data_IF_050006551819
#
_entry.id   IF_050006551819
#
_cell.length_a   1.000
_cell.length_b   1.000
_cell.length_c   1.000
_cell.angle_alpha   90.00
_cell.angle_beta   90.00
_cell.angle_gamma   90.00
#
_symmetry.space_group_name_H-M   'P 1'
#
loop_
_entity.id
_entity.type
_entity.pdbx_description
1 polymer ?
#
# COMPACT_ATOMS: atom_id res chain seq x y z
N UNK A 1 -21.67 27.31 -13.90
CA UNK A 1 -22.20 26.77 -13.88
C UNK A 1 -22.28 25.17 -14.94
N UNK A 2 -21.96 25.39 -16.18
CA UNK A 2 -21.64 24.02 -16.88
C UNK A 2 -20.53 23.25 -16.31
N UNK A 3 -19.60 24.08 -15.76
CA UNK A 3 -18.16 23.53 -15.01
C UNK A 3 -18.30 22.68 -13.60
N UNK A 4 -19.42 23.44 -12.40
CA UNK A 4 -19.74 23.20 -11.44
C UNK A 4 -20.61 21.61 -11.52
N UNK A 5 -21.29 21.59 -12.84
CA UNK A 5 -22.02 20.26 -12.65
C UNK A 5 -20.80 19.05 -13.44
N UNK A 6 -20.23 19.52 -14.03
CA UNK A 6 -19.28 18.24 -14.74
C UNK A 6 -18.11 17.88 -13.23
N UNK A 7 -17.85 19.10 -12.61
CA UNK A 7 -16.88 18.89 -11.92
C UNK A 7 -17.44 18.15 -10.94
N UNK A 8 -18.81 18.67 -10.33
CA UNK A 8 -19.43 18.18 -9.34
C UNK A 8 -20.25 16.71 -9.34
N UNK A 9 -20.23 16.02 -10.45
CA UNK A 9 -20.67 14.77 -11.42
C UNK A 9 -19.64 13.80 -10.85
N UNK A 10 -18.35 14.04 -11.38
CA UNK A 10 -17.01 13.69 -11.53
C UNK A 10 -17.10 13.20 -10.09
N UNK A 11 -17.06 14.77 -9.14
CA UNK A 11 -16.39 13.75 -7.74
C UNK A 11 -17.58 13.04 -7.31
N UNK A 12 -18.72 12.88 -7.23
CA UNK A 12 -19.95 11.95 -6.89
C UNK A 12 -19.62 10.58 -7.07
N UNK A 13 -18.98 10.52 -8.59
CA UNK A 13 -18.70 9.20 -8.54
C UNK A 13 -17.75 8.85 -8.17
N UNK A 14 -16.99 10.07 -8.45
CA UNK A 14 -15.17 9.61 -7.97
C UNK A 14 -15.73 8.64 -6.45
N UNK A 15 -16.69 9.22 -5.20
CA UNK A 15 -16.36 9.11 -4.24
C UNK A 15 -17.18 7.55 -3.84
N UNK A 16 -18.32 7.72 -4.92
CA UNK A 16 -19.21 6.02 -5.04
C UNK A 16 -18.01 4.92 -5.20
N UNK A 17 -17.34 5.41 -6.15
CA UNK A 17 -15.97 4.41 -6.58
C UNK A 17 -15.35 3.92 -5.57
N UNK A 18 -14.71 5.30 -4.66
CA UNK A 18 -13.75 4.65 -3.64
C UNK A 18 -14.28 3.85 -2.53
N UNK A 19 -15.54 4.41 -2.25
CA UNK A 19 -16.65 3.37 -1.53
C UNK A 19 -16.67 1.61 -1.35
N UNK A 20 -16.95 1.44 -3.16
CA UNK A 20 -16.92 0.48 -3.64
C UNK A 20 -15.32 -0.41 -3.44
N UNK A 21 -14.93 0.48 -3.64
CA UNK A 21 -13.43 -0.06 -3.60
C UNK A 21 -12.90 -0.35 -2.06
N UNK A 22 -13.06 0.30 -1.13
CA UNK A 22 -13.39 0.10 0.81
C UNK A 22 -13.91 -0.99 0.93
N UNK A 23 -14.96 -1.51 0.46
CA UNK A 23 -15.57 -3.04 0.44
C UNK A 23 -15.25 -3.57 -0.32
N UNK A 24 -14.81 -4.22 -1.86
CA UNK A 24 -13.78 -4.91 -1.98
C UNK A 24 -12.62 -5.10 -1.13
N UNK A 25 -11.28 -3.98 -1.05
CA UNK A 25 -10.43 -4.43 0.24
C UNK A 25 -10.89 -5.35 1.63
N UNK A 26 -11.94 -4.38 1.99
CA UNK A 26 -12.26 -5.66 3.44
C UNK A 26 -13.02 -6.89 3.14
N UNK A 27 -13.90 -7.03 1.82
CA UNK A 27 -14.16 -8.61 1.42
C UNK A 27 -12.53 -9.39 1.42
N UNK A 28 -11.87 -8.69 0.48
CA UNK A 28 -10.43 -9.51 0.32
C UNK A 28 -10.18 -9.90 1.71
N UNK A 29 -9.63 -8.87 3.08
CA UNK A 29 -9.09 -9.34 4.07
C UNK A 29 -10.44 -10.47 4.91
N UNK A 30 -11.45 -10.43 4.91
CA UNK A 30 -12.58 -11.09 5.39
C UNK A 30 -12.22 -13.31 4.84
N UNK A 31 -11.94 -13.15 3.55
CA UNK A 31 -12.41 -14.03 2.44
C UNK A 31 -10.97 -14.61 2.26
N UNK A 32 -11.24 -16.24 1.83
CA UNK A 32 -10.38 -17.29 1.88
C UNK A 32 -9.27 -16.87 0.90
N UNK A 33 -7.67 -17.06 1.16
CA UNK A 33 -6.78 -16.34 0.71
C UNK A 33 -6.39 -15.91 -0.80
N UNK A 34 -6.67 -17.21 -1.89
CA UNK A 34 -6.49 -16.95 -2.88
C UNK A 34 -7.52 -16.28 -3.74
N UNK A 35 -8.70 -16.01 -3.19
CA UNK A 35 -9.69 -15.20 -3.78
C UNK A 35 -9.51 -13.92 -3.06
N UNK A 36 -9.31 -13.19 -2.14
CA UNK A 36 -8.92 -11.99 -1.73
C UNK A 36 -8.06 -11.69 -2.14
N UNK A 37 -6.90 -12.15 -2.58
CA UNK A 37 -5.63 -11.81 -3.51
C UNK A 37 -6.69 -11.51 -4.81
N UNK A 38 -6.72 -12.31 -5.29
CA UNK A 38 -7.56 -11.87 -7.18
C UNK A 38 -8.35 -10.47 -6.79
N UNK A 39 -8.94 -10.33 -5.88
CA UNK A 39 -9.94 -9.25 -5.87
C UNK A 39 -9.27 -8.29 -5.32
N UNK A 40 -7.66 -8.06 -4.39
CA UNK A 40 -6.97 -6.97 -4.68
C UNK A 40 -6.03 -6.57 -5.70
N UNK A 41 -5.34 -7.31 -6.32
CA UNK A 41 -4.68 -7.94 -7.23
C UNK A 41 -5.99 -6.39 -8.69
N UNK A 42 -7.07 -6.87 -8.96
CA UNK A 42 -7.93 -6.28 -9.79
C UNK A 42 -8.10 -5.41 -9.38
N UNK A 43 -7.79 -4.78 -8.39
CA UNK A 43 -8.03 -2.68 -8.23
C UNK A 43 -6.49 -1.85 -8.89
N UNK A 44 -6.91 -0.85 -9.08
CA UNK A 44 -6.12 -0.21 -9.82
C UNK A 44 -5.00 -0.10 -8.96
N UNK A 45 -3.92 0.16 -9.81
CA UNK A 45 -2.64 0.20 -9.02
C UNK A 45 -2.11 1.35 -7.98
N UNK A 46 -2.92 2.86 -8.10
CA UNK A 46 -2.49 3.98 -7.26
C UNK A 46 -3.80 3.37 -5.92
N UNK A 47 -4.38 2.76 -5.93
CA UNK A 47 -5.95 2.59 -5.11
C UNK A 47 -4.77 1.39 -4.19
N UNK A 48 -4.60 0.40 -4.68
CA UNK A 48 -3.19 -0.20 -4.23
C UNK A 48 -2.57 0.17 -3.22
N UNK A 49 -1.57 1.06 -3.98
CA UNK A 49 -0.18 2.10 -3.50
C UNK A 49 -0.86 2.48 -2.24
N UNK A 50 -2.07 3.24 -2.23
CA UNK A 50 -2.90 3.92 -1.09
C UNK A 50 -3.38 3.20 0.19
N UNK A 51 -3.76 2.14 0.01
CA UNK A 51 -4.08 1.27 1.28
C UNK A 51 -3.15 0.94 1.79
N UNK A 52 -2.37 0.74 1.11
CA UNK A 52 -1.24 0.10 1.09
C UNK A 52 0.25 1.23 1.82
N UNK A 53 -0.47 2.76 1.97
CA UNK A 53 0.44 3.47 2.41
C UNK A 53 -0.18 4.47 3.68
N UNK A 54 -1.79 4.49 4.02
CA UNK A 54 -2.49 4.88 4.62
C UNK A 54 -2.34 4.99 6.03
N UNK A 55 -1.45 4.79 6.18
CA UNK A 55 -1.20 4.40 7.91
C UNK A 55 0.24 5.53 8.66
N UNK A 56 0.54 6.12 8.19
CA UNK A 56 1.88 7.02 8.03
C UNK A 56 1.22 8.69 8.44
N UNK A 57 0.65 9.56 9.32
CA UNK A 57 -0.25 10.53 9.43
C UNK A 57 0.60 11.99 8.33
N UNK A 58 2.10 11.63 7.60
CA UNK A 58 2.65 12.70 7.24
C UNK A 58 2.36 12.72 5.61
N UNK A 59 1.97 11.34 5.40
CA UNK A 59 2.29 10.58 3.79
C UNK A 59 0.97 10.94 3.37
N UNK A 60 -0.08 11.21 4.26
CA UNK A 60 -1.36 10.66 4.14
C UNK A 60 -1.78 12.09 2.91
N UNK A 61 -1.36 13.61 3.16
CA UNK A 61 -1.43 14.63 2.60
C UNK A 61 -1.34 15.07 1.07
N UNK A 62 -0.32 13.86 0.61
CA UNK A 62 0.28 13.97 -0.72
C UNK A 62 -0.04 12.72 -1.52
N UNK A 63 -0.67 11.44 -0.55
CA UNK A 63 -1.36 10.81 -1.81
C UNK A 63 -2.60 10.72 -1.94
N UNK A 64 -3.81 11.21 -0.94
CA UNK A 64 -4.82 11.82 -1.12
C UNK A 64 -5.27 12.63 -2.50
N UNK A 65 -4.12 13.71 -2.31
CA UNK A 65 -4.59 14.52 -3.38
C UNK A 65 -4.11 13.51 -5.08
N UNK A 66 -3.34 12.68 -5.41
CA UNK A 66 -3.13 12.28 -6.25
C UNK A 66 -3.87 11.26 -6.62
N UNK A 67 -4.80 10.84 -5.60
CA UNK A 67 -5.92 9.67 -5.47
C UNK A 67 -6.94 9.97 -6.30
N UNK A 68 -7.39 11.11 -5.44
CA UNK A 68 -8.66 12.25 -5.73
C UNK A 68 -8.54 12.71 -7.44
N UNK A 69 -7.34 13.30 -7.29
CA UNK A 69 -6.83 13.97 -8.70
C UNK A 69 -7.26 12.48 -10.25
N UNK A 70 -6.33 11.41 -9.85
CA UNK A 70 -6.39 10.48 -10.87
C UNK A 70 -7.69 10.13 -10.84
N UNK A 71 -8.86 9.64 -9.73
CA UNK A 71 -10.05 9.54 -10.14
C UNK A 71 -10.93 9.85 -10.63
N UNK A 72 -10.82 11.32 -10.02
CA UNK A 72 -11.47 12.37 -10.66
C UNK A 72 -11.33 12.90 -11.97
N UNK A 73 -10.17 12.90 -12.58
CA UNK A 73 -9.70 13.39 -13.96
C UNK A 73 -10.91 11.60 -14.60
N UNK A 74 -10.53 10.77 -14.29
CA UNK A 74 -11.36 9.53 -15.31
C UNK A 74 -12.78 9.66 -15.43
N UNK A 75 -13.28 10.17 -14.15
CA UNK A 75 -14.72 10.72 -14.14
C UNK A 75 -15.39 12.44 -14.77
N UNK A 76 -14.40 12.53 -15.25
CA UNK A 76 -14.31 14.06 -15.97
C UNK A 76 -15.06 13.49 -17.30
N UNK A 77 -16.44 13.49 -18.14
CA UNK A 77 -16.71 13.24 -18.94
C UNK A 77 -17.06 14.30 -19.76
N UNK A 78 -15.97 15.03 -20.60
CA UNK A 78 -16.10 15.89 -21.58
C UNK A 78 -16.15 14.91 -23.18
N UNK A 79 -16.82 14.71 -23.25
CA UNK A 79 -16.54 13.79 -24.65
C UNK A 79 -15.50 13.23 -24.94
N UNK A 80 -15.30 13.07 -26.76
CA UNK A 80 -13.50 13.11 -27.23
C UNK A 80 -12.55 14.41 -27.02
N UNK A 81 -13.49 15.96 -26.33
CA UNK A 81 -12.63 16.29 -25.79
C UNK A 81 -11.84 16.15 -24.93
N UNK A 82 -10.29 16.93 -24.92
CA UNK A 82 -9.36 16.67 -23.96
C UNK A 82 -9.35 18.03 -22.54
N UNK A 83 -9.41 17.24 -21.67
CA UNK A 83 -9.77 18.05 -20.20
C UNK A 83 -9.46 19.25 -19.89
N UNK A 84 -8.21 19.14 -19.88
CA UNK A 84 -6.81 20.60 -19.38
C UNK A 84 -7.98 21.56 -20.68
N UNK A 85 -7.83 21.14 -21.86
CA UNK A 85 -8.46 22.86 -22.85
C UNK A 85 -9.98 22.98 -22.75
N UNK A 86 -10.63 21.90 -22.18
CA UNK A 86 -12.08 21.84 -21.75
C UNK A 86 -12.18 22.99 -20.70
N UNK A 87 -11.06 22.63 -19.42
CA UNK A 87 -11.49 23.13 -18.11
C UNK A 87 -10.79 24.89 -18.81
N UNK A 88 -9.65 24.76 -19.34
CA UNK A 88 -9.10 26.31 -19.88
C UNK A 88 -9.89 26.90 -20.29
N UNK A 89 -11.11 26.85 -21.17
CA UNK A 89 -11.93 27.12 -22.12
C UNK A 89 -13.50 27.55 -21.37
N UNK A 90 -13.49 26.96 -19.79
CA UNK A 90 -14.37 27.17 -19.41
C UNK A 90 -13.99 28.59 -18.01
N UNK A 91 -13.15 28.46 -17.96
CA UNK A 91 -12.19 29.78 -17.37
C UNK A 91 -11.49 29.27 -16.10
N UNK A 92 -10.92 28.11 -16.04
CA UNK A 92 -10.46 27.67 -15.08
C UNK A 92 -8.86 28.02 -15.32
N UNK A 93 -8.22 28.37 -14.31
CA UNK A 93 -6.81 28.82 -14.22
C UNK A 93 -6.04 27.68 -14.13
N UNK A 94 -5.36 27.85 -15.16
CA UNK A 94 -4.38 26.34 -15.15
C UNK A 94 -4.74 25.06 -15.69
N UNK A 95 -6.24 24.99 -16.29
CA UNK A 95 -6.99 23.98 -16.46
C UNK A 95 -7.18 22.59 -15.56
N UNK A 96 -6.53 21.54 -16.12
CA UNK A 96 -6.65 20.59 -14.91
C UNK A 96 -5.89 20.65 -13.54
N UNK A 97 -4.56 21.04 -13.91
CA UNK A 97 -3.66 21.05 -13.34
C UNK A 97 -3.81 22.17 -12.25
N UNK A 98 -4.63 23.41 -12.79
CA UNK A 98 -5.20 24.21 -11.44
C UNK A 98 -6.54 23.60 -10.46
N UNK A 99 -6.87 22.04 -10.60
CA UNK A 99 -7.90 21.71 -9.52
C UNK A 99 -6.92 20.83 -8.46
N UNK A 100 -7.00 21.17 -7.46
CA UNK A 100 -6.34 21.20 -6.24
C UNK A 100 -7.50 20.38 -5.14
N UNK A 101 -6.60 18.65 -4.97
CA UNK A 101 -7.68 18.00 -4.08
C UNK A 101 -6.53 17.68 -2.43
N UNK A 102 -5.83 19.00 -2.11
CA UNK A 102 -5.11 18.80 -0.45
C UNK A 102 -5.52 18.21 0.28
N UNK A 103 -7.00 18.91 0.55
CA UNK A 103 -8.30 19.21 1.37
C UNK A 103 -8.99 17.75 1.51
N UNK A 104 -8.67 16.58 0.77
CA UNK A 104 -9.55 15.71 0.61
C UNK A 104 -8.78 14.53 1.33
N UNK A 105 -9.77 13.78 1.55
CA UNK A 105 -9.78 12.99 2.92
C UNK A 105 -10.43 11.36 2.68
N UNK A 106 -9.34 10.40 2.68
CA UNK A 106 -9.81 8.65 2.32
C UNK A 106 -9.74 8.57 3.93
N UNK A 107 -10.87 8.22 4.53
CA UNK A 107 -11.03 7.58 6.11
C UNK A 107 -10.03 8.01 6.66
N UNK A 108 -9.71 9.17 6.67
CA UNK A 108 -8.97 9.94 8.30
C UNK A 108 -10.02 9.91 9.57
N UNK A 109 -11.77 9.64 9.10
CA UNK A 109 -11.94 9.42 10.30
C UNK A 109 -12.59 7.80 10.55
N UNK A 110 -12.19 6.83 9.97
CA UNK A 110 -12.02 5.22 9.89
C UNK A 110 -13.49 5.14 9.17
N UNK A 111 -14.63 6.29 8.63
CA UNK A 111 -15.92 5.86 8.21
C UNK A 111 -16.61 6.51 6.98
N UNK A 112 -15.77 7.54 6.79
CA UNK A 112 -16.14 8.22 5.60
C UNK A 112 -14.87 8.34 4.64
N UNK A 113 -15.25 8.93 3.20
CA UNK A 113 -14.46 9.34 1.82
C UNK A 113 -15.24 10.54 1.46
N UNK A 114 -14.20 11.37 1.57
CA UNK A 114 -14.27 12.96 1.60
C UNK A 114 -13.52 13.58 0.55
N UNK A 115 -13.88 14.32 -0.67
CA UNK A 115 -13.07 14.19 -1.68
C UNK A 115 -13.34 15.63 -1.64
N UNK A 116 -12.58 17.10 -1.23
CA UNK A 116 -12.62 18.25 -1.41
C UNK A 116 -11.50 18.63 -2.69
N UNK A 117 -12.42 19.40 -3.77
CA UNK A 117 -11.76 20.10 -4.90
C UNK A 117 -11.43 21.59 -5.15
N UNK A 118 -10.61 22.46 -5.28
CA UNK A 118 -10.59 23.89 -5.12
C UNK A 118 -9.88 24.16 -6.13
N UNK A 119 -10.45 25.20 -6.86
CA UNK A 119 -10.06 25.46 -8.21
C UNK A 119 -10.46 27.22 -8.37
N UNK A 120 -9.72 27.66 -9.26
CA UNK A 120 -10.40 29.16 -9.25
C UNK A 120 -10.56 29.14 -10.83
N UNK A 121 -11.53 30.55 -11.17
CA UNK A 121 -12.32 30.43 -12.50
C UNK A 121 -12.16 32.18 -12.65
N UNK A 122 -11.25 32.44 -13.59
CA UNK A 122 -11.34 33.68 -14.33
C UNK A 122 -13.16 33.76 -14.74
N UNK A 123 -13.62 34.52 -14.31
CA UNK A 123 -15.29 35.45 -15.20
C UNK A 123 -15.09 36.60 -15.34
N UNK A 124 -14.69 36.43 -16.61
CA UNK A 124 -14.94 37.46 -17.93
C UNK A 124 -16.23 38.43 -17.98
N UNK A 125 -16.59 39.26 -17.59
CA UNK A 125 -18.15 39.34 -17.35
C UNK A 125 -18.09 40.69 -18.50
N UNK A 126 -17.61 40.35 -20.02
CA UNK A 126 -18.07 41.37 -20.75
C UNK A 126 -17.47 42.63 -21.20
N UNK A 127 -16.11 42.83 -20.53
CA UNK A 127 -15.14 43.76 -20.30
C UNK A 127 -15.27 44.48 -19.01
N UNK A 128 -16.15 44.07 -18.45
CA UNK A 128 -16.67 45.22 -17.13
C UNK A 128 -16.12 44.77 -15.50
N UNK A 129 -16.13 43.44 -15.45
CA UNK A 129 -15.40 42.99 -14.43
C UNK A 129 -14.27 41.84 -14.85
N UNK A 130 -13.16 41.65 -14.40
CA UNK A 130 -11.97 40.60 -14.52
C UNK A 130 -11.93 40.62 -13.07
N UNK A 131 -12.21 39.50 -12.54
CA UNK A 131 -12.49 38.42 -11.25
C UNK A 131 -11.88 37.33 -11.59
N UNK A 132 -11.40 36.94 -10.72
CA UNK A 132 -11.26 35.26 -10.49
C UNK A 132 -11.80 34.79 -8.84
N UNK A 133 -12.61 33.62 -9.10
CA UNK A 133 -13.43 33.17 -8.23
C UNK A 133 -12.58 32.28 -8.22
N UNK A 134 -12.46 31.53 -6.59
CA UNK A 134 -12.08 30.45 -6.30
C UNK A 134 -13.59 29.61 -5.72
N UNK A 135 -13.57 28.78 -6.25
CA UNK A 135 -14.58 27.57 -6.20
C UNK A 135 -14.05 26.31 -4.95
N UNK A 136 -14.91 25.81 -4.50
CA UNK A 136 -14.93 24.76 -3.78
C UNK A 136 -15.95 23.70 -3.53
N UNK A 137 -15.68 22.51 -4.12
CA UNK A 137 -16.83 21.48 -4.40
C UNK A 137 -16.16 20.21 -3.16
N UNK A 138 -17.13 19.41 -2.93
CA UNK A 138 -17.53 18.63 -1.52
C UNK A 138 -17.93 17.50 -2.10
N UNK A 139 -17.94 16.25 -2.29
CA UNK A 139 -18.52 15.23 -2.26
C UNK A 139 -17.72 13.83 -1.44
N UNK A 140 -19.17 14.01 -0.16
CA UNK A 140 -18.68 12.87 1.01
C UNK A 140 -19.38 12.03 0.77
N UNK A 141 -19.27 10.61 1.18
CA UNK A 141 -20.03 9.22 0.93
C UNK A 141 -19.26 8.26 2.19
N UNK A 142 -19.96 7.13 2.69
CA UNK A 142 -19.33 6.15 3.97
C UNK A 142 -19.04 6.03 3.09
N UNK A 143 -17.84 5.15 3.31
CA UNK A 143 -16.85 3.90 2.84
C UNK A 143 -18.11 2.05 3.20
N UNK A 144 -17.85 1.76 2.76
CA UNK A 144 -18.79 0.60 2.36
C UNK A 144 -17.43 -0.54 3.43
N UNK A 145 -18.18 -0.78 4.48
CA UNK A 145 -17.34 -1.46 5.63
C UNK A 145 -18.46 -2.65 6.00
N UNK A 146 -17.62 -4.02 6.01
CA UNK A 146 -18.73 -4.69 7.00
C UNK A 146 -18.72 -4.21 8.40
N UNK A 147 -20.01 -5.41 9.16
CA UNK A 147 -20.18 -5.00 10.08
C UNK A 147 -19.14 -5.07 11.57
N UNK A 148 -18.33 -5.58 11.32
CA UNK A 148 -17.29 -6.06 12.23
C UNK A 148 -16.26 -5.05 11.99
N UNK A 149 -15.82 -4.02 11.26
CA UNK A 149 -14.45 -3.41 11.26
C UNK A 149 -13.85 -2.33 12.38
N UNK A 150 -13.68 -3.13 13.15
CA UNK A 150 -12.77 -2.12 14.25
C UNK A 150 -11.41 -1.59 13.24
N UNK A 151 -12.00 -0.16 13.59
CA UNK A 151 -10.22 0.50 12.66
C UNK A 151 -9.68 0.38 14.48
N UNK A 152 -8.33 -0.26 14.30
CA UNK A 152 -7.80 0.45 15.56
C UNK A 152 -7.55 1.43 15.71
N UNK A 153 -7.74 2.20 16.68
CA UNK A 153 -8.12 4.21 16.66
C UNK A 153 -5.82 3.94 16.84
N UNK A 154 -5.41 4.53 15.59
CA UNK A 154 -3.77 4.62 15.35
C UNK A 154 -4.15 6.19 16.28
N UNK A 155 -4.30 6.11 17.69
CA UNK A 155 -4.31 7.44 17.89
C UNK A 155 -5.24 7.50 19.81
N UNK A 156 -4.51 6.11 20.41
CA UNK A 156 -4.67 6.13 21.79
C UNK A 156 -4.87 4.68 22.21
N UNK A 157 -4.19 4.72 22.99
CA UNK A 157 -4.11 3.62 24.38
C UNK A 157 -4.03 2.06 23.55
N UNK A 158 -2.62 0.91 23.38
CA UNK A 158 -1.97 -0.03 23.61
C UNK A 158 -2.95 -0.54 24.32
N UNK A 159 -3.98 -1.42 23.88
CA UNK A 159 -4.86 -2.58 24.55
C UNK A 159 -4.74 -3.83 23.70
N UNK A 160 -3.09 -4.53 24.58
CA UNK A 160 -2.92 -5.74 24.51
C UNK A 160 -3.39 -6.88 23.38
N UNK A 161 -2.53 -6.67 22.27
CA UNK A 161 -2.82 -8.17 21.54
C UNK A 161 -1.43 -8.23 20.72
N UNK A 162 -0.80 -9.24 20.85
CA UNK A 162 0.64 -9.51 19.81
C UNK A 162 0.45 -8.82 18.98
N UNK A 163 1.33 -8.45 17.96
CA UNK A 163 1.94 -7.79 16.63
C UNK A 163 1.25 -9.14 15.53
N UNK A 164 1.11 -10.34 15.88
CA UNK A 164 0.94 -11.44 15.01
C UNK A 164 -0.52 -11.89 14.72
N UNK A 165 -1.45 -10.89 15.90
CA UNK A 165 -2.35 -10.79 15.75
C UNK A 165 -2.57 -10.03 14.38
N UNK A 166 -2.00 -8.93 13.83
CA UNK A 166 -2.37 -7.95 13.31
C UNK A 166 -1.86 -8.54 11.45
N UNK A 167 -2.62 -7.62 10.74
CA UNK A 167 -2.75 -8.54 9.80
C UNK A 167 -1.32 -8.07 8.97
N UNK A 168 -1.06 -9.37 7.94
CA UNK A 168 -0.15 -9.50 7.31
C UNK A 168 0.74 -8.16 6.88
N UNK A 169 -0.32 -7.30 5.93
CA UNK A 169 0.53 -5.54 6.12
C UNK A 169 0.76 -5.13 6.89
N UNK A 170 0.35 -4.34 8.53
CA UNK A 170 0.38 -3.88 9.64
C UNK A 170 2.10 -4.92 9.92
N UNK A 171 1.89 -6.17 10.10
CA UNK A 171 3.02 -6.79 10.58
C UNK A 171 3.98 -6.31 9.91
N UNK A 172 4.06 -6.71 8.05
CA UNK A 172 4.78 -6.24 7.37
C UNK A 172 5.72 -4.58 7.60
N UNK A 173 4.48 -4.16 7.76
CA UNK A 173 5.35 -2.72 8.20
C UNK A 173 6.17 -2.60 9.22
N UNK A 174 5.66 -2.78 10.43
CA UNK A 174 5.88 -3.16 11.64
C UNK A 174 7.48 -3.78 11.60
N UNK A 175 7.72 -5.27 10.95
CA UNK A 175 8.90 -5.47 10.94
C UNK A 175 10.42 -4.52 10.24
N UNK A 176 9.37 -4.32 8.90
CA UNK A 176 10.34 -3.30 8.01
C UNK A 176 11.33 -1.77 8.89
N UNK A 177 10.03 -1.33 9.22
CA UNK A 177 10.68 -0.36 9.95
C UNK A 177 11.62 -0.52 10.99
N UNK A 178 11.43 -1.62 11.78
CA UNK A 178 12.07 -2.10 12.78
C UNK A 178 13.70 -2.04 12.42
N UNK A 179 13.55 -3.03 11.41
CA UNK A 179 15.03 -3.73 10.73
C UNK A 179 15.39 -2.41 9.72
N UNK A 180 14.72 -1.55 9.57
CA UNK A 180 15.46 -0.27 9.04
C UNK A 180 16.06 0.41 9.62
N UNK A 181 15.64 0.67 10.98
CA UNK A 181 16.31 1.09 11.98
C UNK A 181 17.42 0.70 12.24
N UNK A 182 17.28 -0.77 12.87
CA UNK A 182 18.54 -1.35 13.04
C UNK A 182 19.70 -0.71 11.78
N UNK A 183 19.06 -0.92 10.57
CA UNK A 183 20.17 -0.85 9.43
C UNK A 183 20.01 0.37 8.40
N UNK A 184 20.03 1.07 9.16
CA UNK A 184 20.19 2.94 8.91
C UNK A 184 21.00 2.77 7.62
N UNK A 185 21.95 2.30 7.35
CA UNK A 185 23.24 2.42 6.02
C UNK A 185 23.11 1.77 5.04
N UNK A 186 22.01 0.97 5.50
CA UNK A 186 21.66 -0.25 4.19
C UNK A 186 20.19 0.33 3.98
N UNK A 187 19.41 0.92 4.79
CA UNK A 187 18.09 1.34 4.39
C UNK A 187 17.85 1.59 3.24
N UNK A 188 17.04 1.16 2.23
CA UNK A 188 16.39 1.34 0.89
C UNK A 188 15.20 2.24 1.04
N UNK A 189 14.91 3.40 0.06
CA UNK A 189 13.57 3.76 0.16
C UNK A 189 12.74 3.57 -0.23
N UNK A 190 11.45 3.30 0.65
CA UNK A 190 10.25 2.49 0.16
C UNK A 190 9.48 2.96 -0.88
N UNK A 191 8.84 1.62 -1.60
CA UNK A 191 8.30 1.69 -2.64
C UNK A 191 9.10 0.92 -3.74
N UNK A 192 10.32 0.80 -3.83
CA UNK A 192 11.34 -0.34 -4.72
C UNK A 192 11.33 -1.55 -4.97
N UNK A 193 10.78 -2.05 -3.92
CA UNK A 193 9.97 -3.57 -3.97
C UNK A 193 11.49 -4.25 -3.06
N UNK A 194 12.53 -3.66 -2.58
CA UNK A 194 13.75 -4.11 -2.00
C UNK A 194 13.87 -3.21 -0.69
N UNK A 195 14.03 -3.64 0.37
CA UNK A 195 14.06 -3.20 1.69
C UNK A 195 15.54 -2.68 1.90
N UNK A 196 16.23 -3.38 1.96
CA UNK A 196 17.92 -3.16 2.11
C UNK A 196 18.49 -3.41 1.58
N UNK A 197 19.81 -2.89 1.03
CA UNK A 197 21.24 -2.80 0.15
C UNK A 197 22.28 -2.78 0.86
N UNK A 198 23.16 -4.15 1.04
CA UNK A 198 24.09 -4.31 1.69
C UNK A 198 25.59 -4.24 0.33
N UNK A 199 25.95 -2.87 0.40
CA UNK A 199 26.76 -2.32 -0.91
C UNK A 199 28.24 -3.25 -1.03
N UNK A 200 28.95 -3.61 0.26
CA UNK A 200 30.01 -4.12 0.50
C UNK A 200 29.78 -5.84 -0.28
N UNK A 201 28.67 -6.49 0.01
CA UNK A 201 28.39 -7.71 -0.44
C UNK A 201 26.98 -8.07 -1.82
N UNK A 202 27.19 -6.71 -2.36
CA UNK A 202 26.36 -6.79 -3.56
C UNK A 202 25.13 -7.21 -3.28
N UNK A 203 24.07 -7.23 -2.20
CA UNK A 203 23.23 -7.93 -1.75
C UNK A 203 21.81 -6.66 -1.54
N UNK A 204 21.14 -7.13 -2.11
CA UNK A 204 19.50 -6.89 -2.00
C UNK A 204 18.90 -7.55 -0.99
N UNK A 205 18.19 -6.82 -0.20
CA UNK A 205 17.05 -7.95 0.93
C UNK A 205 15.76 -7.47 0.62
N UNK A 206 14.41 -8.13 0.68
CA UNK A 206 13.34 -7.73 0.96
C UNK A 206 12.66 -8.21 2.34
N UNK A 207 12.52 -7.61 2.57
CA UNK A 207 11.57 -7.88 4.11
C UNK A 207 10.36 -8.36 4.16
N UNK A 208 10.06 -9.62 4.99
CA UNK A 208 8.58 -10.34 4.52
C UNK A 208 8.21 -10.60 6.43
N UNK A 209 7.31 -10.85 6.64
CA UNK A 209 6.60 -11.65 7.77
C UNK A 209 5.53 -12.66 7.27
N UNK A 210 5.54 -13.91 8.03
CA UNK A 210 5.16 -15.00 8.35
C UNK A 210 4.92 -15.31 9.41
N UNK A 211 3.10 -15.04 9.90
CA UNK A 211 2.78 -15.89 11.28
C UNK A 211 2.48 -17.37 11.04
N UNK A 212 3.60 -17.96 10.91
CA UNK A 212 4.22 -19.56 10.90
C UNK A 212 2.63 -20.46 11.79
N UNK A 213 2.06 -19.63 12.24
CA UNK A 213 1.37 -20.21 13.71
C UNK A 213 -0.43 -20.11 13.03
N UNK A 214 -0.29 -19.30 11.90
CA UNK A 214 -1.88 -19.37 11.47
C UNK A 214 -2.37 -20.26 11.13
N UNK A 215 -3.77 -20.21 11.21
CA UNK A 215 -4.54 -21.71 10.69
C UNK A 215 -4.33 -21.94 8.83
N UNK A 216 -4.01 -20.95 8.00
CA UNK A 216 -3.40 -21.40 6.97
C UNK A 216 -1.76 -21.78 6.68
N UNK A 217 -1.07 -22.20 7.49
CA UNK A 217 0.24 -22.20 7.46
C UNK A 217 0.77 -23.49 8.61
N UNK A 218 -0.16 -23.55 9.66
CA UNK A 218 -0.32 -24.79 10.76
C UNK A 218 -1.83 -25.98 10.74
N UNK A 219 -1.82 -26.46 11.55
CA UNK A 219 -2.97 -27.47 12.24
C UNK A 219 -3.03 -26.56 13.53
N UNK A 220 -4.31 -27.31 14.21
CA UNK A 220 -4.51 -27.12 15.82
C UNK A 220 -3.39 -27.25 16.85
N UNK A 221 -2.28 -27.95 16.44
CA UNK A 221 -1.24 -28.51 17.07
C UNK A 221 0.15 -27.73 16.61
N UNK A 222 -0.26 -26.86 15.47
CA UNK A 222 1.10 -26.18 15.02
C UNK A 222 1.65 -26.80 14.34
N UNK A 223 1.85 -28.02 13.44
CA UNK A 223 2.14 -28.41 12.61
C UNK A 223 2.56 -28.07 11.25
N UNK A 224 3.65 -27.50 10.84
CA UNK A 224 3.30 -27.12 9.25
C UNK A 224 2.84 -27.60 8.16
N UNK A 225 1.38 -26.96 7.38
CA UNK A 225 1.30 -27.21 6.65
C UNK A 225 2.44 -26.59 5.21
N UNK A 226 3.51 -27.36 5.17
CA UNK A 226 4.01 -27.76 4.27
C UNK A 226 4.09 -26.94 2.81
N UNK A 227 2.99 -27.34 2.35
CA UNK A 227 2.78 -26.69 0.90
C UNK A 227 2.01 -25.13 1.00
N UNK A 228 1.02 -25.11 2.03
CA UNK A 228 0.99 -23.75 2.11
C UNK A 228 1.91 -22.89 2.37
N UNK A 229 2.83 -23.57 2.83
CA UNK A 229 4.21 -22.72 3.92
C UNK A 229 4.84 -22.43 2.14
N UNK A 230 5.15 -23.56 1.61
CA UNK A 230 5.91 -23.42 0.38
C UNK A 230 5.26 -22.68 -0.83
N UNK A 231 4.39 -22.08 -1.16
CA UNK A 231 3.38 -21.39 -2.02
C UNK A 231 4.05 -20.14 -1.98
N UNK A 232 3.72 -19.45 -0.22
CA UNK A 232 3.95 -18.36 0.27
C UNK A 232 5.38 -18.08 -0.23
N UNK A 233 6.40 -18.64 0.27
CA UNK A 233 7.98 -18.63 -0.10
C UNK A 233 8.41 -18.03 -1.18
N UNK A 234 7.84 -19.25 -2.29
CA UNK A 234 7.98 -19.45 -3.24
C UNK A 234 7.38 -17.77 -4.08
N UNK A 235 6.35 -17.69 -3.88
CA UNK A 235 5.37 -16.05 -4.02
C UNK A 235 6.52 -15.00 -3.55
N UNK A 236 7.08 -14.88 -2.92
CA UNK A 236 7.84 -13.84 -2.25
C UNK A 236 9.32 -13.93 -2.82
N UNK A 237 9.99 -14.93 -3.25
CA UNK A 237 11.26 -15.56 -3.66
C UNK A 237 10.41 -14.86 -5.50
N UNK A 238 9.56 -14.82 -6.09
CA UNK A 238 9.15 -14.40 -7.60
C UNK A 238 8.94 -13.26 -7.37
N UNK A 239 8.32 -12.66 -6.51
CA UNK A 239 8.13 -11.34 -6.08
C UNK A 239 9.66 -10.42 -6.20
N UNK A 240 10.70 -10.62 -5.10
CA UNK A 240 12.40 -9.78 -5.24
C UNK A 240 12.43 -10.38 -6.76
N UNK A 241 12.76 -11.18 -7.57
CA UNK A 241 12.79 -11.25 -8.51
C UNK A 241 12.37 -10.63 -9.62
N UNK A 242 10.79 -10.21 -9.60
CA UNK A 242 10.30 -9.27 -10.41
C UNK A 242 10.95 -8.05 -10.17
N UNK A 243 10.58 -7.00 -8.37
CA UNK A 243 11.41 -6.56 -8.27
C UNK A 243 12.19 -5.69 -8.90
N UNK A 244 13.87 -6.47 -8.66
CA UNK A 244 15.18 -6.30 -8.99
C UNK A 244 14.87 -6.12 -10.34
N UNK A 245 14.09 -6.87 -10.93
CA UNK A 245 14.69 -6.41 -12.67
C UNK A 245 13.81 -5.18 -13.15
N UNK A 246 12.99 -4.23 -12.26
CA UNK A 246 11.99 -3.09 -12.41
C UNK A 246 13.14 -1.83 -11.96
N UNK A 247 14.01 -2.48 -10.72
CA UNK A 247 15.01 -1.46 -10.79
C UNK A 247 16.20 -0.68 -11.54
N UNK A 248 16.29 -1.51 -12.76
CA UNK A 248 16.70 -1.08 -13.44
C UNK A 248 18.32 -0.73 -13.43
N UNK A 249 19.10 -1.24 -12.60
CA UNK A 249 20.46 -1.12 -12.28
C UNK A 249 20.59 -0.35 -11.41
N UNK A 250 19.67 0.43 -10.74
CA UNK A 250 20.26 1.78 -9.18
C UNK A 250 19.09 1.33 -8.03
N UNK A 251 19.35 2.15 -7.37
CA UNK A 251 19.03 1.58 -5.52
C UNK A 251 18.88 3.04 -4.92
N UNK A 252 18.00 3.45 -5.16
CA UNK A 252 17.82 4.67 -3.94
C UNK A 252 17.56 4.73 -2.64
N UNK A 253 18.93 4.91 -1.62
CA UNK A 253 19.11 4.42 -0.03
C UNK A 253 17.89 6.06 0.53
N UNK A 254 17.86 5.40 1.70
CA UNK A 254 16.56 6.33 2.89
C UNK A 254 17.20 7.79 3.13
N UNK A 255 18.97 7.99 2.80
CA UNK A 255 19.50 9.14 2.50
C UNK A 255 19.47 9.92 1.48
N UNK A 256 18.69 9.57 0.75
CA UNK A 256 18.69 10.14 -1.04
C UNK A 256 19.61 9.76 -1.68
N UNK A 257 20.73 8.66 -1.73
CA UNK A 257 22.13 8.63 -2.39
C UNK A 257 21.92 7.60 -3.04
N UNK A 258 21.82 7.27 -4.37
CA UNK A 258 21.83 6.60 -5.53
C UNK A 258 22.92 5.42 -5.44
N UNK A 259 22.38 4.31 -5.68
CA UNK A 259 23.61 3.24 -5.51
C UNK A 259 23.43 2.73 -7.14
N UNK A 260 24.10 2.18 -7.50
CA UNK A 260 24.44 1.28 -8.95
C UNK A 260 24.07 -0.36 -8.67
N UNK A 261 23.71 -1.11 -9.01
CA UNK A 261 23.79 -2.67 -8.56
C UNK A 261 23.90 -3.63 -10.07
N UNK A 262 24.80 -4.18 -10.25
CA UNK A 262 24.87 -4.68 -10.80
C UNK A 262 24.97 -6.52 -10.61
N UNK A 263 23.81 -7.40 -10.85
CA UNK A 263 24.06 -9.08 -10.60
C UNK A 263 23.96 -9.08 -9.25
N UNK A 264 23.20 -8.29 -8.74
CA UNK A 264 22.98 -8.58 -7.03
C UNK A 264 23.34 -9.86 -6.52
N UNK A 265 23.47 -10.18 -5.40
CA UNK A 265 23.03 -11.61 -4.37
C UNK A 265 21.79 -11.12 -3.88
N UNK A 266 21.03 -12.24 -3.95
CA UNK A 266 19.41 -12.20 -3.42
C UNK A 266 18.55 -12.54 -2.39
N UNK A 267 18.38 -12.16 -0.99
CA UNK A 267 18.06 -12.56 0.05
C UNK A 267 16.77 -12.19 0.38
N UNK A 268 16.13 -13.15 0.84
CA UNK A 268 14.61 -12.60 1.37
C UNK A 268 14.77 -12.85 3.07
N UNK A 269 14.18 -12.10 3.50
CA UNK A 269 14.41 -11.62 5.53
C UNK A 269 12.99 -12.14 5.85
N UNK A 270 12.72 -13.06 6.58
CA UNK A 270 11.46 -13.72 6.82
C UNK A 270 10.83 -13.78 8.42
N UNK A 271 10.43 -12.69 9.15
CA UNK A 271 10.20 -12.35 10.04
C UNK A 271 9.10 -13.44 10.63
N UNK A 272 9.56 -14.32 11.84
CA UNK A 272 8.52 -15.25 12.07
C UNK A 272 8.83 -14.95 13.53
N UNK A 273 7.16 -15.49 13.96
CA UNK A 273 7.09 -15.29 16.04
C UNK A 273 8.67 -16.44 16.13
N UNK A 274 8.58 -15.77 17.94
CA UNK A 274 10.01 -16.04 18.41
C UNK A 274 9.65 -17.28 18.49
N UNK A 275 8.87 -18.20 18.90
CA UNK A 275 8.86 -19.26 19.80
C UNK A 275 8.72 -20.25 18.41
N UNK A 276 8.55 -20.15 17.20
CA UNK A 276 9.14 -21.05 16.15
C UNK A 276 10.22 -21.36 16.11
N UNK A 277 11.51 -20.61 16.53
CA UNK A 277 12.74 -20.95 16.97
C UNK A 277 13.55 -22.07 17.77
N UNK A 278 12.02 -22.97 18.49
CA UNK A 278 12.31 -23.72 19.82
C UNK A 278 11.67 -25.20 18.83
N UNK A 279 10.40 -24.66 17.73
CA UNK A 279 9.65 -25.85 17.09
C UNK A 279 10.62 -26.53 16.06
N UNK A 280 10.88 -27.99 16.64
CA UNK A 280 11.67 -28.65 15.44
C UNK A 280 11.41 -29.12 14.29
N UNK A 281 10.02 -29.20 14.42
CA UNK A 281 9.23 -29.49 13.20
C UNK A 281 9.14 -28.25 12.21
N UNK A 282 8.81 -27.42 12.37
CA UNK A 282 8.56 -25.97 12.05
C UNK A 282 9.58 -25.44 11.72
N UNK A 283 11.07 -25.74 12.13
CA UNK A 283 12.02 -25.13 11.78
C UNK A 283 13.03 -26.25 10.55
N UNK A 284 12.52 -27.41 10.68
CA UNK A 284 12.70 -28.33 9.38
C UNK A 284 12.16 -28.27 8.36
N UNK A 285 11.07 -27.81 8.33
CA UNK A 285 10.02 -27.59 7.30
C UNK A 285 10.67 -26.19 6.60
N UNK A 286 10.87 -25.08 7.31
CA UNK A 286 11.14 -24.10 6.67
C UNK A 286 12.48 -24.10 6.16
N UNK A 287 13.62 -25.05 6.77
CA UNK A 287 14.79 -25.20 6.38
C UNK A 287 15.09 -25.66 4.47
N UNK A 288 14.08 -26.96 4.88
CA UNK A 288 13.64 -27.80 3.40
C UNK A 288 13.48 -27.25 2.51
N UNK A 289 12.27 -26.17 2.66
CA UNK A 289 11.60 -25.60 1.94
C UNK A 289 12.80 -24.17 1.51
N UNK A 290 13.56 -23.44 2.50
CA UNK A 290 14.19 -22.53 1.77
C UNK A 290 15.48 -23.42 1.17
N UNK A 291 15.88 -24.49 1.23
CA UNK A 291 17.13 -25.19 0.51
C UNK A 291 16.78 -25.67 -0.97
N UNK A 292 15.24 -25.67 -1.17
CA UNK A 292 14.30 -26.21 -2.19
C UNK A 292 14.50 -24.83 -3.33
N UNK A 293 13.87 -23.45 -2.43
CA UNK A 293 13.98 -22.57 -3.37
C UNK A 293 14.78 -22.02 -3.72
N UNK A 294 16.34 -21.90 -2.49
CA UNK A 294 17.47 -21.44 -2.89
C UNK A 294 17.73 -22.41 -4.55
N UNK A 295 17.53 -23.41 -4.71
CA UNK A 295 18.28 -24.38 -5.66
C UNK A 295 17.67 -23.48 -6.65
N UNK A 296 16.41 -23.65 -6.95
CA UNK A 296 15.63 -23.44 -8.09
C UNK A 296 15.10 -21.36 -8.65
N UNK A 297 15.84 -20.88 -7.62
CA UNK A 297 15.11 -19.40 -8.73
C UNK A 297 16.44 -18.38 -7.35
N UNK A 298 17.52 -19.05 -7.05
CA UNK A 298 18.79 -18.40 -6.89
C UNK A 298 18.78 -17.61 -5.81
N UNK A 299 17.65 -17.45 -4.90
CA UNK A 299 17.78 -16.46 -3.91
C UNK A 299 17.51 -17.34 -2.49
N UNK A 300 18.45 -16.60 -1.77
CA UNK A 300 18.63 -16.97 -0.15
C UNK A 300 17.15 -16.86 0.77
N UNK A 301 16.83 -17.22 1.32
CA UNK A 301 15.86 -17.17 2.40
C UNK A 301 16.28 -17.27 4.07
N UNK A 302 16.53 -16.25 4.35
CA UNK A 302 17.02 -16.35 6.29
C UNK A 302 15.31 -15.64 7.03
N UNK A 303 15.79 -16.23 8.69
CA UNK A 303 14.93 -16.08 9.17
C UNK A 303 15.00 -15.57 10.63
N UNK A 304 14.45 -14.55 10.92
CA UNK A 304 14.62 -14.22 12.30
C UNK A 304 13.52 -14.41 13.19
N UNK A 305 13.47 -14.27 14.23
CA UNK A 305 12.40 -14.95 15.28
C UNK A 305 12.57 -13.41 16.11
N UNK A 306 10.82 -12.86 16.35
CA UNK A 306 10.88 -11.77 16.99
C UNK A 306 9.25 -11.66 17.18
N UNK A 307 9.01 -11.16 18.14
CA UNK A 307 7.72 -10.98 18.83
C UNK A 307 7.04 -12.50 19.16
N UNK A 308 6.54 -12.53 20.37
CA UNK A 308 5.93 -14.03 20.77
C UNK A 308 4.43 -13.37 20.08
N UNK A 309 3.88 -15.10 19.55
CA UNK A 309 2.15 -14.78 18.94
C UNK A 309 1.63 -15.88 19.80
N UNK A 310 2.24 -16.36 20.63
CA UNK A 310 1.19 -17.26 21.37
C UNK A 310 1.34 -16.55 22.92
N UNK A 311 -0.05 -16.11 23.13
CA UNK A 311 0.13 -15.48 24.86
C UNK A 311 0.71 -16.76 25.60
N UNK A 312 1.30 -16.50 26.54
CA UNK A 312 1.52 -17.53 27.55
C UNK A 312 0.16 -17.19 28.41
N UNK A 313 -0.36 -18.50 28.76
CA UNK A 313 -1.29 -19.01 29.92
C UNK A 313 -0.68 -18.96 31.14
#
# INVERSE_FOLDING_TARGET
MQIESVVGEALNEAALELSQYSYAVTKAEEMDFSIGEQLFENLPLFIRDTFVKGTDSIIKMGANEIICSEIVKEKINVGDEDIDNWLKRKGVVDGYDGLHFFLSDILGNEKDIDIIVVYKVQVEAFGLIDKTLTICQRAKTAAWLPCNVEFANIGEENKHGSIWQETNFIRGKYFVAQLKEMYLKQAVESGQGVDLFFEEENKLISIFSMNVFATSYSDKDFNPKKENIYLQLEKYVKDINADIKKLSGEVVMVDGSVRRISNPEKEILIVVPAEAETMETMNKTLFVISKELKNLYGVSIKYVYLEEALNEE
#
